data_IF_442722910374
#
_entry.id   IF_442722910374
#
_cell.length_a   1.000
_cell.length_b   1.000
_cell.length_c   1.000
_cell.angle_alpha   90.00
_cell.angle_beta   90.00
_cell.angle_gamma   90.00
#
_symmetry.space_group_name_H-M   'P 1'
#
loop_
_entity.id
_entity.type
_entity.pdbx_description
1 polymer ?
#
# COMPACT_ATOMS: atom_id res chain seq x y z
N UNK A 1 3.11 -8.01 -1.32
CA UNK A 1 1.98 -7.64 0.36
C UNK A 1 2.42 -8.85 0.76
N UNK A 2 2.24 -9.95 0.57
CA UNK A 2 2.55 -11.00 1.18
C UNK A 2 3.42 -11.15 2.22
N UNK A 3 4.61 -10.72 2.22
CA UNK A 3 5.67 -10.37 3.19
C UNK A 3 5.51 -9.82 4.20
N UNK A 4 4.11 -8.84 4.38
CA UNK A 4 3.57 -8.62 5.72
C UNK A 4 2.68 -9.24 6.27
N UNK A 5 2.13 -10.37 5.53
CA UNK A 5 0.94 -11.35 5.75
C UNK A 5 -0.32 -11.38 4.94
N UNK A 6 -1.10 -11.84 4.90
CA UNK A 6 -1.95 -12.47 4.17
C UNK A 6 -3.43 -11.64 5.11
N UNK A 7 -3.19 -11.54 6.36
CA UNK A 7 -4.29 -10.36 6.98
C UNK A 7 -3.92 -9.17 7.94
N UNK A 8 -3.83 -8.06 6.50
CA UNK A 8 -3.31 -6.58 7.34
C UNK A 8 -4.38 -5.59 7.41
N UNK A 9 -4.73 -5.70 8.95
CA UNK A 9 -5.87 -5.33 9.66
C UNK A 9 -5.71 -4.27 11.00
N UNK A 10 -4.68 -4.61 11.22
CA UNK A 10 -3.94 -3.68 12.43
C UNK A 10 -3.07 -2.09 12.23
N UNK A 11 -3.54 -1.13 12.34
CA UNK A 11 -2.89 0.22 12.33
C UNK A 11 -1.28 -0.26 12.74
N UNK A 12 -1.28 -0.53 13.98
CA UNK A 12 0.07 -0.59 14.51
C UNK A 12 0.84 -1.05 13.34
N UNK A 13 0.45 -2.87 13.04
CA UNK A 13 1.26 -3.27 12.39
C UNK A 13 1.68 -2.89 10.95
N UNK A 14 0.31 -2.29 10.19
CA UNK A 14 1.12 -1.36 9.13
C UNK A 14 1.86 -0.15 9.32
N UNK A 15 1.90 0.17 10.37
CA UNK A 15 2.57 1.67 10.92
C UNK A 15 4.56 0.36 10.83
N UNK A 16 4.22 -0.76 11.39
CA UNK A 16 5.65 -1.13 11.37
C UNK A 16 6.09 -1.80 9.96
N UNK A 17 5.17 -2.14 9.11
CA UNK A 17 5.83 -2.37 7.95
C UNK A 17 6.47 -1.82 7.12
N UNK A 18 5.46 -0.37 7.27
CA UNK A 18 5.99 0.77 6.63
C UNK A 18 7.31 1.19 7.21
N UNK A 19 7.69 1.56 8.14
CA UNK A 19 8.66 1.39 9.16
C UNK A 19 10.13 0.65 8.56
N UNK A 20 9.66 -0.65 8.54
CA UNK A 20 10.77 -1.85 7.79
C UNK A 20 11.11 -1.79 6.50
N UNK A 21 10.10 -1.34 5.91
CA UNK A 21 9.98 -1.07 4.07
C UNK A 21 10.88 0.12 4.02
N UNK A 22 11.23 0.68 4.63
CA UNK A 22 12.01 2.18 4.30
C UNK A 22 13.23 1.80 4.07
N UNK A 23 14.09 1.46 4.48
CA UNK A 23 15.46 0.87 3.72
C UNK A 23 15.68 0.29 2.36
N UNK A 24 14.62 -0.45 2.22
CA UNK A 24 14.54 -0.60 0.64
C UNK A 24 14.14 0.04 -0.31
N UNK A 25 13.42 1.58 0.24
CA UNK A 25 12.78 2.41 -0.33
C UNK A 25 14.23 3.42 -0.94
N UNK A 26 14.82 3.83 0.37
CA UNK A 26 16.27 4.43 0.38
C UNK A 26 16.83 4.12 -0.74
N UNK A 27 17.05 2.73 -1.44
CA UNK A 27 17.88 2.55 -2.55
C UNK A 27 16.89 2.75 -3.89
N UNK A 28 15.82 2.68 -4.03
CA UNK A 28 15.31 3.17 -5.26
C UNK A 28 15.83 4.52 -5.76
N UNK A 29 16.38 4.78 -7.30
CA UNK A 29 16.64 5.46 -8.13
C UNK A 29 15.48 6.32 -8.17
N UNK A 30 15.84 7.69 -8.55
CA UNK A 30 14.60 8.66 -8.96
C UNK A 30 13.33 8.74 -9.35
N UNK A 31 13.69 7.92 -10.76
CA UNK A 31 12.64 7.63 -11.80
C UNK A 31 12.36 5.60 -11.71
N UNK A 32 12.87 5.01 -10.70
CA UNK A 32 12.34 3.86 -10.37
C UNK A 32 10.68 3.90 -9.70
N UNK A 33 9.82 2.75 -10.43
CA UNK A 33 8.32 2.62 -10.07
C UNK A 33 8.26 1.96 -8.34
N UNK A 34 7.49 1.85 -7.79
CA UNK A 34 7.53 0.95 -6.91
C UNK A 34 5.59 0.62 -6.91
N UNK A 35 6.36 -1.00 -7.22
CA UNK A 35 5.08 -1.56 -7.60
C UNK A 35 4.32 -2.40 -6.37
N UNK A 36 3.18 -1.94 -5.79
CA UNK A 36 2.38 -3.14 -4.51
C UNK A 36 1.43 -4.20 -5.18
N UNK A 37 2.24 -4.81 -4.67
CA UNK A 37 1.66 -6.28 -5.89
C UNK A 37 0.75 -6.90 -4.14
N UNK A 38 -0.83 -7.26 -4.44
CA UNK A 38 -1.83 -7.43 -3.59
C UNK A 38 -1.95 -9.09 -3.92
N UNK A 39 -0.92 -9.76 -4.96
CA UNK A 39 -1.75 -10.87 -4.45
C UNK A 39 -1.53 -11.89 -3.59
N UNK A 40 -2.23 -12.83 -3.07
CA UNK A 40 -2.54 -13.72 -1.88
C UNK A 40 -2.78 -12.73 -0.19
N UNK A 41 -3.30 -11.34 -0.93
CA UNK A 41 -3.60 -11.03 0.21
C UNK A 41 -5.00 -11.12 0.35
N UNK A 42 -5.39 -11.80 1.66
CA UNK A 42 -7.05 -12.03 1.91
C UNK A 42 -7.87 -10.40 2.50
N UNK A 43 -7.47 -10.17 3.25
CA UNK A 43 -7.46 -8.72 3.90
C UNK A 43 -6.84 -7.97 4.34
N UNK A 44 -7.59 -7.05 3.78
CA UNK A 44 -6.81 -5.74 4.09
C UNK A 44 -7.94 -5.02 4.31
N UNK A 45 -7.68 -3.91 5.59
CA UNK A 45 -8.30 -2.94 6.58
C UNK A 45 -7.39 -1.08 5.92
N UNK A 46 -8.14 -0.44 6.03
CA UNK A 46 -7.94 1.01 5.91
C UNK A 46 -7.17 1.05 7.05
N UNK A 47 -7.11 1.09 7.93
CA UNK A 47 -6.23 1.09 8.98
C UNK A 47 -4.82 0.69 8.90
N UNK A 48 -4.70 -0.20 8.54
CA UNK A 48 -3.72 -0.97 8.07
C UNK A 48 -2.82 -0.36 6.99
N UNK A 49 -3.79 0.01 5.89
CA UNK A 49 -3.45 0.63 4.85
C UNK A 49 -3.06 2.22 4.53
N UNK A 50 -3.58 2.89 5.89
CA UNK A 50 -3.40 4.47 5.91
C UNK A 50 -2.09 4.56 6.60
N UNK A 51 -1.75 3.72 7.12
CA UNK A 51 -0.05 3.95 7.66
C UNK A 51 1.06 3.28 6.75
N UNK A 52 0.80 2.64 5.75
CA UNK A 52 1.60 1.70 4.67
C UNK A 52 1.61 2.71 3.32
N UNK A 53 0.24 2.87 2.81
CA UNK A 53 0.44 3.08 1.46
C UNK A 53 -0.19 4.77 1.19
N UNK A 54 -0.44 5.19 2.46
CA UNK A 54 -0.87 6.78 2.27
C UNK A 54 0.49 7.35 1.99
N UNK A 55 1.51 6.88 3.68
CA UNK A 55 2.81 7.35 3.71
C UNK A 55 3.41 7.35 2.13
N UNK A 56 3.75 6.04 1.38
CA UNK A 56 4.02 5.75 0.52
C UNK A 56 3.75 6.57 -0.97
N UNK A 57 2.12 6.38 -0.56
CA UNK A 57 2.14 7.32 -1.70
C UNK A 57 2.54 9.10 -2.03
N UNK A 58 2.43 9.68 -0.79
CA UNK A 58 2.84 11.09 -0.27
C UNK A 58 4.42 10.59 -0.73
N UNK A 59 5.13 10.01 -0.44
CA UNK A 59 6.72 9.97 -0.85
C UNK A 59 7.01 9.76 -2.13
N UNK A 60 6.43 9.19 -2.77
CA UNK A 60 6.66 8.40 -4.06
C UNK A 60 5.70 8.72 -5.30
N UNK A 61 4.21 9.60 -4.78
CA UNK A 61 3.59 9.93 -5.60
C UNK A 61 3.29 9.12 -7.04
N UNK A 62 3.39 9.28 -8.06
CA UNK A 62 2.72 8.88 -9.11
C UNK A 62 4.06 7.48 -10.12
N UNK A 63 4.49 7.54 -9.42
CA UNK A 63 5.13 6.02 -9.24
C UNK A 63 5.00 4.88 -8.59
N UNK A 64 3.93 5.18 -7.40
CA UNK A 64 3.16 3.63 -6.59
C UNK A 64 2.26 3.21 -7.49
N UNK A 65 2.16 2.13 -8.12
CA UNK A 65 1.76 1.42 -8.86
C UNK A 65 1.03 0.07 -7.89
N UNK A 66 -0.48 -0.28 -8.42
CA UNK A 66 -0.65 -1.00 -7.08
C UNK A 66 -1.34 -2.00 -8.31
N UNK A 67 -1.44 -3.55 -7.66
CA UNK A 67 -1.41 -4.61 -8.46
C UNK A 67 -2.16 -5.53 -8.12
N UNK A 68 -3.34 -6.59 -8.74
CA UNK A 68 -3.68 -7.81 -7.89
C UNK A 68 -4.89 -7.23 -7.15
N UNK A 69 -5.73 -6.00 -7.81
CA UNK A 69 -6.67 -5.29 -6.04
C UNK A 69 -8.21 -5.87 -6.01
N UNK A 70 -8.34 -7.09 -6.85
CA UNK A 70 -9.19 -7.30 -7.12
C UNK A 70 -9.81 -7.80 -6.15
N UNK A 71 -9.90 -8.29 -5.24
CA UNK A 71 -10.20 -8.89 -3.97
C UNK A 71 -10.96 -8.12 -3.28
N UNK A 72 -12.38 -8.14 -3.02
CA UNK A 72 -13.34 -7.06 -2.69
C UNK A 72 -12.42 -6.13 -1.03
N UNK A 73 -11.73 -7.10 -0.14
CA UNK A 73 -11.40 -6.50 1.09
C UNK A 73 -10.33 -5.34 0.64
N UNK A 74 -9.67 -5.90 -0.65
CA UNK A 74 -8.58 -5.04 -1.26
C UNK A 74 -8.99 -3.68 -1.92
N UNK A 75 -9.94 -3.71 -2.77
CA UNK A 75 -10.66 -3.31 -3.32
C UNK A 75 -11.43 -2.21 -2.86
N UNK A 76 -11.97 -2.57 -1.64
CA UNK A 76 -12.80 -1.10 -0.71
C UNK A 76 -11.82 -0.89 -0.33
N UNK A 77 -11.11 -1.16 0.29
CA UNK A 77 -9.67 -0.48 1.25
C UNK A 77 -9.21 0.72 0.26
N UNK A 78 -8.77 0.25 -0.93
CA UNK A 78 -8.28 1.40 -1.52
C UNK A 78 -8.69 2.31 -2.06
N UNK A 79 -10.19 1.72 -2.00
CA UNK A 79 -11.20 3.03 -2.85
C UNK A 79 -11.83 3.76 -1.20
N UNK A 80 -11.57 3.35 -0.19
CA UNK A 80 -11.75 3.98 1.50
C UNK A 80 -10.52 5.05 1.24
N UNK A 81 -9.25 5.06 0.85
CA UNK A 81 -7.91 5.38 1.42
C UNK A 81 -7.84 6.53 0.35
N UNK A 82 -8.19 6.56 -0.98
CA UNK A 82 -8.71 7.45 -2.04
C UNK A 82 -9.01 8.43 -1.68
N UNK A 83 -10.78 8.24 -1.31
CA UNK A 83 -11.92 9.14 -0.59
C UNK A 83 -11.05 9.77 0.20
N UNK A 84 -10.60 8.98 1.48
CA UNK A 84 -10.14 9.82 2.62
C UNK A 84 -8.89 10.90 2.83
N UNK A 85 -8.24 10.50 1.54
CA UNK A 85 -6.86 11.28 1.04
C UNK A 85 -7.04 12.25 -0.13
N UNK A 86 -8.07 12.36 -0.81
CA UNK A 86 -8.51 13.13 -1.72
C UNK A 86 -7.64 13.05 -3.04
N UNK A 87 -7.21 11.95 -3.43
CA UNK A 87 -5.79 11.11 -4.30
C UNK A 87 -6.44 9.92 -4.81
N UNK A 88 -5.91 9.50 -6.42
CA UNK A 88 -5.95 7.97 -6.72
C UNK A 88 -4.94 7.08 -6.82
N UNK A 89 -4.99 6.29 -6.74
CA UNK A 89 -3.93 5.32 -6.75
C UNK A 89 -3.92 4.81 -8.20
N UNK A 90 -2.64 4.73 -8.44
CA UNK A 90 -2.24 3.88 -10.17
C UNK A 90 -2.13 2.35 -10.32
N UNK A 91 -3.86 1.85 -10.80
CA UNK A 91 -3.85 0.79 -10.87
C UNK A 91 -3.34 0.00 -12.06
N UNK A 92 -2.70 -0.98 -12.26
CA UNK A 92 -2.11 -1.91 -13.40
C UNK A 92 -3.01 -2.88 -13.60
#
# INVERSE_FOLDING_TARGET
MTKFGTVLTSRQAGKEAYAAFLPTLAHLGKNEAVLVDFEGVSTFSPSWGDEFLTPLQKKFGGRVTLRNVTNPSVSLTIATLEQLNSSKFKIA
#
